data_IF_594418548952
#
_entry.id   IF_594418548952
#
_cell.length_a   1.000
_cell.length_b   1.000
_cell.length_c   1.000
_cell.angle_alpha   90.00
_cell.angle_beta   90.00
_cell.angle_gamma   90.00
#
_symmetry.space_group_name_H-M   'P 1'
#
loop_
_entity.id
_entity.type
_entity.pdbx_description
1 polymer ?
#
# COMPACT_ATOMS: atom_id res chain seq x y z
N UNK A 1 22.95 -5.33 3.18
CA UNK A 1 22.10 -4.89 4.33
C UNK A 1 20.89 -6.11 3.63
N UNK A 2 21.51 -7.29 3.84
CA UNK A 2 20.45 -8.76 3.61
C UNK A 2 19.61 -9.08 4.99
N UNK A 3 18.37 -8.29 5.31
CA UNK A 3 17.79 -8.72 6.68
C UNK A 3 16.76 -10.07 5.74
N UNK A 4 17.42 -10.66 6.32
CA UNK A 4 16.97 -12.13 6.31
C UNK A 4 16.32 -12.31 7.65
N UNK A 5 14.88 -12.02 7.71
CA UNK A 5 14.03 -12.10 8.60
C UNK A 5 13.64 -13.10 8.25
N UNK A 6 13.92 -14.73 8.46
CA UNK A 6 13.00 -15.86 8.57
C UNK A 6 12.06 -16.00 8.94
N UNK A 7 11.61 -15.82 8.41
CA UNK A 7 9.48 -15.55 8.48
C UNK A 7 9.35 -16.97 7.69
N UNK A 8 8.94 -17.80 9.09
CA UNK A 8 8.20 -19.26 9.15
C UNK A 8 6.85 -18.58 8.30
N UNK A 9 6.55 -18.68 7.16
CA UNK A 9 4.89 -18.73 6.72
C UNK A 9 4.37 -19.97 6.87
N UNK A 10 4.93 -21.18 7.36
CA UNK A 10 4.14 -22.16 7.55
C UNK A 10 4.06 -22.26 8.92
N UNK A 11 4.09 -21.87 10.21
CA UNK A 11 3.89 -21.55 11.32
C UNK A 11 2.51 -21.66 11.51
N UNK A 12 1.51 -21.46 10.60
CA UNK A 12 0.42 -21.12 10.73
C UNK A 12 -0.35 -19.43 11.13
N UNK A 13 0.60 -18.64 11.48
CA UNK A 13 0.81 -17.69 12.00
C UNK A 13 0.31 -16.33 10.79
N UNK A 14 0.35 -16.95 9.31
CA UNK A 14 0.10 -16.39 8.09
C UNK A 14 -0.97 -16.95 7.12
N UNK A 15 -1.92 -16.38 6.96
CA UNK A 15 -3.03 -16.59 6.35
C UNK A 15 -2.68 -16.35 4.56
N UNK A 16 -3.11 -17.15 3.89
CA UNK A 16 -2.83 -16.89 2.44
C UNK A 16 -3.19 -15.85 1.81
N UNK A 17 -2.93 -15.26 0.90
CA UNK A 17 -3.32 -14.24 0.30
C UNK A 17 -4.77 -14.14 -0.04
N UNK A 18 -5.49 -12.81 -0.93
CA UNK A 18 -6.69 -13.03 -0.83
C UNK A 18 -6.74 -12.33 -2.70
N UNK A 19 -7.20 -12.74 -3.52
CA UNK A 19 -7.80 -12.31 -4.89
C UNK A 19 -7.16 -10.80 -5.51
N UNK A 20 -7.57 -9.81 -4.31
CA UNK A 20 -7.00 -8.53 -4.17
C UNK A 20 -5.60 -8.10 -4.28
N UNK A 21 -5.08 -9.64 -3.74
CA UNK A 21 -3.12 -9.82 -3.23
C UNK A 21 -2.92 -9.63 -4.74
N UNK A 22 -3.01 -9.92 -5.94
CA UNK A 22 -2.75 -10.71 -6.98
C UNK A 22 -1.84 -9.66 -7.78
N UNK A 23 -1.11 -10.17 -7.64
CA UNK A 23 -0.05 -9.14 -8.70
C UNK A 23 1.14 -8.10 -7.71
N UNK A 24 0.73 -8.57 -6.85
CA UNK A 24 1.82 -7.75 -5.76
C UNK A 24 2.65 -8.63 -5.61
N UNK A 25 3.80 -7.48 -5.78
CA UNK A 25 5.14 -7.99 -5.76
C UNK A 25 5.57 -8.31 -4.33
N UNK A 26 5.04 -8.64 -3.26
CA UNK A 26 4.85 -9.02 -2.49
C UNK A 26 4.84 -10.38 -1.48
N UNK A 27 4.46 -10.83 -2.42
CA UNK A 27 3.74 -12.28 -2.35
C UNK A 27 5.08 -13.37 -2.98
N UNK A 28 5.23 -14.00 -1.29
CA UNK A 28 6.10 -15.15 -1.45
C UNK A 28 4.94 -16.75 -1.41
N UNK A 29 5.47 -17.22 -2.02
CA UNK A 29 5.24 -18.79 -2.02
C UNK A 29 5.80 -19.71 -1.72
N UNK A 30 5.66 -20.31 -0.49
CA UNK A 30 5.78 -21.67 0.59
C UNK A 30 4.80 -22.73 0.40
N UNK A 31 5.25 -23.96 0.30
CA UNK A 31 4.69 -25.11 0.00
C UNK A 31 3.43 -25.28 -0.42
N UNK A 32 3.67 -24.63 -1.35
CA UNK A 32 2.71 -24.69 -2.53
C UNK A 32 1.59 -23.69 -1.99
N UNK A 33 1.53 -22.73 -0.99
CA UNK A 33 0.72 -21.65 -0.70
C UNK A 33 1.10 -20.51 -0.86
N UNK A 34 0.45 -19.33 -1.09
CA UNK A 34 1.18 -17.66 -1.44
C UNK A 34 0.25 -16.95 -0.44
N UNK A 35 1.55 -16.41 0.19
CA UNK A 35 1.63 -15.23 1.40
C UNK A 35 2.01 -14.11 1.20
N UNK A 36 1.48 -13.33 2.16
CA UNK A 36 1.89 -11.79 2.02
C UNK A 36 3.46 -11.39 2.67
N UNK A 37 4.46 -11.04 2.25
CA UNK A 37 5.60 -10.69 3.37
C UNK A 37 5.51 -10.06 4.23
N UNK A 38 4.61 -9.10 4.01
CA UNK A 38 4.31 -7.75 4.95
C UNK A 38 2.98 -8.17 5.94
N UNK A 39 2.27 -8.65 5.55
CA UNK A 39 1.01 -8.87 6.54
C UNK A 39 0.35 -10.48 6.49
N UNK A 40 0.43 -10.58 8.47
CA UNK A 40 -0.46 -12.31 8.24
C UNK A 40 -1.62 -12.09 8.05
N UNK A 41 -2.46 -11.55 8.07
CA UNK A 41 -3.91 -11.37 7.30
C UNK A 41 -4.27 -10.04 6.73
N UNK A 42 -3.69 -10.54 5.04
CA UNK A 42 -4.13 -9.92 3.93
C UNK A 42 -5.78 -9.45 3.65
N UNK A 43 -6.59 -10.59 4.50
CA UNK A 43 -7.77 -10.67 3.98
C UNK A 43 -8.04 -9.32 5.39
N UNK A 44 -8.08 -9.14 6.55
CA UNK A 44 -8.10 -8.07 7.32
C UNK A 44 -7.53 -6.75 6.72
N UNK A 45 -6.82 -6.94 6.52
CA UNK A 45 -6.21 -5.25 5.54
C UNK A 45 -7.24 -4.29 4.49
N UNK A 46 -7.37 -5.74 3.38
CA UNK A 46 -8.39 -5.22 2.44
C UNK A 46 -10.15 -5.11 3.10
N UNK A 47 -10.34 -5.85 4.36
CA UNK A 47 -11.47 -5.41 4.82
C UNK A 47 -11.56 -3.72 5.42
N UNK A 48 -10.37 -3.61 5.92
CA UNK A 48 -10.54 -1.96 6.10
C UNK A 48 -9.93 -1.35 5.65
N UNK A 49 -9.85 -1.33 4.38
CA UNK A 49 -9.41 -0.46 3.10
C UNK A 49 -8.34 -0.75 2.43
N UNK A 50 -7.73 0.20 1.46
CA UNK A 50 -6.62 -0.29 0.44
C UNK A 50 -5.34 -0.65 0.75
N UNK A 51 -4.86 -1.59 0.35
CA UNK A 51 -3.09 -2.13 0.91
C UNK A 51 -2.49 -0.93 0.43
N UNK A 52 -1.69 -0.49 1.40
CA UNK A 52 -0.50 0.96 1.55
C UNK A 52 0.48 -0.04 0.85
N UNK A 53 1.12 -1.29 0.31
CA UNK A 53 2.31 -1.56 0.04
C UNK A 53 1.27 -2.53 -1.34
N UNK A 54 0.06 -2.11 -1.78
CA UNK A 54 -0.25 -2.50 -3.15
C UNK A 54 0.63 -2.32 -3.97
N UNK A 55 1.77 -3.28 -4.29
CA UNK A 55 2.35 -2.56 -6.11
C UNK A 55 1.34 -2.40 -7.41
N UNK A 56 0.25 -3.30 -7.52
CA UNK A 56 0.03 -3.54 -8.55
C UNK A 56 -1.68 -2.62 -8.45
N UNK A 57 -2.37 -1.75 -7.55
CA UNK A 57 -3.07 -1.51 -7.42
C UNK A 57 -3.07 -0.10 -6.80
N UNK A 58 -3.16 1.25 -7.36
CA UNK A 58 -2.92 2.58 -6.82
C UNK A 58 -3.99 3.31 -6.34
N UNK A 59 -4.74 3.16 -5.60
CA UNK A 59 -5.95 4.21 -4.67
C UNK A 59 -6.08 5.08 -5.95
N UNK A 60 -7.24 5.63 -6.72
CA UNK A 60 -7.48 6.57 -6.84
C UNK A 60 -7.55 7.65 -6.36
N UNK A 61 -6.80 8.74 -6.28
CA UNK A 61 -6.49 9.81 -5.62
C UNK A 61 -7.86 10.95 -6.51
N UNK A 62 -9.15 10.65 -5.89
CA UNK A 62 -9.43 11.84 -6.99
C UNK A 62 -8.81 13.05 -6.46
N UNK A 63 -7.86 13.94 -7.25
CA UNK A 63 -7.00 14.86 -7.17
C UNK A 63 -8.55 16.01 -7.55
N UNK A 64 -9.14 16.23 -6.87
CA UNK A 64 -10.20 17.84 -6.76
C UNK A 64 -9.28 18.72 -7.45
N UNK A 65 -9.47 19.00 -8.89
CA UNK A 65 -8.73 20.36 -8.93
C UNK A 65 -9.05 21.49 -8.32
N UNK A 66 -9.25 21.66 -7.23
CA UNK A 66 -9.07 23.43 -6.87
C UNK A 66 -8.49 23.97 -7.68
N UNK A 67 -9.88 24.81 -8.29
CA UNK A 67 -9.45 26.01 -8.56
C UNK A 67 -9.14 27.08 -7.70
N UNK A 68 -7.64 27.31 -7.55
CA UNK A 68 -7.36 28.46 -6.91
C UNK A 68 -7.75 29.56 -6.94
N UNK A 69 -8.29 30.54 -6.79
CA UNK A 69 -8.15 31.92 -7.01
C UNK A 69 -7.55 32.50 -7.36
N UNK A 70 -7.05 33.32 -8.54
CA UNK A 70 -5.56 33.83 -8.87
C UNK A 70 -5.08 34.60 -7.41
N UNK A 71 -5.95 35.87 -7.19
CA UNK A 71 -5.37 36.56 -6.26
C UNK A 71 -5.21 35.61 -4.32
N UNK A 72 -5.44 34.56 -4.26
CA UNK A 72 -5.47 33.66 -3.33
C UNK A 72 -3.80 33.04 -3.73
N UNK A 73 -3.76 32.80 -5.23
CA UNK A 73 -1.98 32.35 -5.45
C UNK A 73 -1.61 33.07 -5.37
N UNK A 74 -1.46 34.48 -5.73
CA UNK A 74 -0.86 35.62 -5.75
C UNK A 74 -0.20 35.88 -4.20
N UNK A 75 -1.28 35.84 -3.52
CA UNK A 75 -0.72 35.64 -1.80
C UNK A 75 0.09 34.68 -0.89
N UNK A 76 -0.04 33.91 -1.54
CA UNK A 76 0.48 32.58 -1.33
C UNK A 76 2.25 32.57 -2.10
N UNK A 77 2.70 33.17 -3.12
CA UNK A 77 3.65 33.69 -3.78
C UNK A 77 4.42 34.22 -3.08
N UNK A 78 3.77 35.25 -3.03
CA UNK A 78 4.55 36.04 -2.11
C UNK A 78 4.82 36.08 -0.32
N UNK A 79 3.97 35.33 0.38
CA UNK A 79 4.25 34.86 1.53
C UNK A 79 5.64 34.09 1.81
N UNK A 80 6.06 32.89 0.73
CA UNK A 80 6.68 32.55 0.75
C UNK A 80 7.94 32.88 0.57
N UNK A 81 8.13 33.92 -0.48
CA UNK A 81 9.24 34.63 -0.75
C UNK A 81 10.15 35.61 -0.18
N UNK A 82 9.61 35.63 2.19
CA UNK A 82 10.02 36.20 2.87
C UNK A 82 10.61 35.64 3.71
#
# INVERSE_FOLDING_TARGET
>A
MQKQAAVNYSDGRYKPIVEKCEGCERIVEDSGTRYCQSYLNPAAKWKLGFCNFATHAKPEIAVAKIRINPLKAAKRASKSKK
#
